data_IF_983158579844
#
_entry.id   IF_983158579844
#
_cell.length_a   1.000
_cell.length_b   1.000
_cell.length_c   1.000
_cell.angle_alpha   90.00
_cell.angle_beta   90.00
_cell.angle_gamma   90.00
#
_symmetry.space_group_name_H-M   'P 1'
#
loop_
_entity.id
_entity.type
_entity.pdbx_description
1 polymer ?
#
# COMPACT_ATOMS: atom_id res chain seq x y z
N UNK A 1 5.76 -9.37 14.64
CA UNK A 1 5.95 -8.20 14.74
C UNK A 1 5.61 -7.39 13.41
N UNK A 2 5.57 -6.95 11.87
CA UNK A 2 5.24 -6.32 11.04
C UNK A 2 3.70 -5.52 11.12
N UNK A 3 3.14 -5.98 11.70
CA UNK A 3 1.83 -5.47 12.38
C UNK A 3 1.82 -4.49 13.36
N UNK A 4 2.92 -4.69 14.37
CA UNK A 4 3.33 -3.22 15.00
C UNK A 4 4.04 -2.12 14.30
N UNK A 5 4.38 -2.57 13.32
CA UNK A 5 5.21 -1.26 12.46
C UNK A 5 4.30 -0.71 11.76
N UNK A 6 3.53 -1.65 11.28
CA UNK A 6 2.43 -0.48 10.43
C UNK A 6 1.43 -0.06 11.40
N UNK A 7 1.11 -0.34 12.81
CA UNK A 7 0.28 0.41 13.95
C UNK A 7 0.79 1.48 14.25
N UNK A 8 2.61 1.44 14.05
CA UNK A 8 3.62 2.81 14.35
C UNK A 8 3.08 3.86 13.46
N UNK A 9 3.97 3.30 11.70
CA UNK A 9 3.44 3.85 10.51
C UNK A 9 1.89 4.60 10.75
N UNK A 10 0.98 4.00 10.86
CA UNK A 10 -0.29 4.71 11.23
C UNK A 10 -0.11 5.99 12.35
N UNK A 11 0.39 5.66 13.27
CA UNK A 11 0.52 6.76 14.75
C UNK A 11 0.98 7.93 13.94
N UNK A 12 2.08 7.51 13.24
CA UNK A 12 3.47 8.69 12.88
C UNK A 12 2.47 9.33 11.87
N UNK A 13 1.79 8.77 11.54
CA UNK A 13 1.30 9.63 10.49
C UNK A 13 0.04 10.58 10.94
N UNK A 14 -0.75 10.26 11.67
CA UNK A 14 -1.87 10.58 12.69
C UNK A 14 -1.16 11.68 13.82
N UNK A 15 0.46 11.24 14.07
CA UNK A 15 0.70 12.99 15.24
C UNK A 15 1.03 13.84 13.59
N UNK A 16 1.78 13.23 12.87
CA UNK A 16 2.32 14.32 11.93
C UNK A 16 1.07 14.97 11.16
N UNK A 17 -0.01 14.26 10.79
CA UNK A 17 -1.15 15.44 10.47
C UNK A 17 -1.80 15.95 11.57
N UNK A 18 -2.03 15.61 13.15
CA UNK A 18 -2.74 16.22 13.61
C UNK A 18 -1.90 17.43 14.17
N UNK A 19 -0.35 17.30 14.24
CA UNK A 19 0.62 18.44 14.23
C UNK A 19 0.77 19.15 13.79
N UNK A 20 0.11 19.71 12.59
CA UNK A 20 -0.06 20.49 11.59
C UNK A 20 -0.94 21.37 11.19
N UNK A 21 -0.86 22.79 11.74
CA UNK A 21 -1.88 23.57 11.56
C UNK A 21 -2.61 23.90 10.26
N UNK A 22 -2.05 23.42 9.10
CA UNK A 22 -3.59 23.49 8.17
C UNK A 22 -3.37 21.93 7.94
N UNK A 23 -4.49 21.01 8.21
CA UNK A 23 -4.66 19.93 7.99
C UNK A 23 -4.79 19.51 5.96
N UNK A 24 -3.87 19.02 6.06
CA UNK A 24 -4.34 18.88 3.97
C UNK A 24 -5.74 18.16 4.02
N UNK A 25 -6.79 18.77 3.17
CA UNK A 25 -8.05 18.08 2.87
C UNK A 25 -8.15 18.28 1.29
N UNK A 26 -8.64 17.23 0.87
CA UNK A 26 -8.96 16.85 -0.44
C UNK A 26 -10.18 17.76 -0.94
N UNK A 27 -9.92 18.31 -1.93
CA UNK A 27 -11.60 19.29 -2.43
C UNK A 27 -12.03 18.11 -3.12
N UNK A 28 -13.08 17.31 -2.52
CA UNK A 28 -13.56 16.33 -2.87
C UNK A 28 -15.52 16.54 -3.07
N UNK A 29 -16.10 16.95 -4.09
CA UNK A 29 -17.86 17.20 -4.51
C UNK A 29 -18.48 16.51 -2.93
N UNK A 30 -19.10 17.22 -1.95
CA UNK A 30 -19.66 17.13 -1.25
C UNK A 30 -20.77 15.62 -1.62
N UNK A 31 -21.23 15.72 -2.60
CA UNK A 31 -22.66 14.37 -3.33
C UNK A 31 -21.34 13.18 -3.04
N UNK A 32 -20.02 13.00 -3.27
CA UNK A 32 -19.70 11.81 -4.01
C UNK A 32 -18.55 11.87 -2.37
N UNK A 33 -18.37 12.39 -1.49
CA UNK A 33 -17.61 12.22 -0.49
C UNK A 33 -17.91 11.02 0.25
N UNK A 34 -18.61 10.32 0.87
CA UNK A 34 -18.80 9.00 0.92
C UNK A 34 -18.38 7.98 0.28
N UNK A 35 -18.95 7.87 -1.00
CA UNK A 35 -18.17 6.92 -1.82
C UNK A 35 -16.47 6.77 -2.10
N UNK A 36 -15.90 8.11 -2.25
CA UNK A 36 -14.44 7.81 -2.48
C UNK A 36 -13.92 7.87 -1.11
N UNK A 37 -14.89 8.03 0.22
CA UNK A 37 -14.18 7.79 1.62
C UNK A 37 -14.29 6.00 1.51
N UNK A 38 -15.40 5.38 1.10
CA UNK A 38 -15.75 3.60 1.36
C UNK A 38 -14.58 3.36 0.31
N UNK A 39 -14.27 3.98 -0.66
CA UNK A 39 -12.97 3.42 -1.88
C UNK A 39 -11.46 3.31 -0.95
N UNK A 40 -11.51 4.70 -0.49
CA UNK A 40 -9.77 4.82 0.43
C UNK A 40 -9.73 4.05 1.81
N UNK A 41 -11.15 3.64 2.40
CA UNK A 41 -11.11 2.37 3.04
C UNK A 41 -10.90 1.55 3.16
N UNK A 42 -11.55 0.98 1.74
CA UNK A 42 -11.24 -0.22 1.21
C UNK A 42 -9.83 -0.08 0.40
N UNK A 43 -9.27 0.82 0.10
CA UNK A 43 -8.00 0.38 -0.49
C UNK A 43 -6.73 0.79 0.52
N UNK A 44 -7.05 0.96 1.84
CA UNK A 44 -6.32 1.03 3.05
C UNK A 44 -6.20 -0.59 3.63
N UNK A 45 -7.46 -0.95 3.51
CA UNK A 45 -7.62 -2.75 4.41
C UNK A 45 -6.67 -3.68 2.91
N UNK A 46 -7.24 -3.21 1.97
CA UNK A 46 -6.79 -3.97 1.05
C UNK A 46 -4.66 -4.10 1.05
N UNK A 47 -4.45 -2.62 1.60
CA UNK A 47 -3.00 -2.75 1.61
C UNK A 47 -2.83 -3.06 2.61
N UNK A 48 -3.29 -3.18 3.85
CA UNK A 48 -2.62 -3.96 4.86
C UNK A 48 -2.70 -5.59 4.58
N UNK A 49 -3.51 -5.59 4.28
CA UNK A 49 -3.64 -7.12 4.07
C UNK A 49 -2.64 -7.98 3.21
N UNK A 50 -2.44 -7.27 1.97
CA UNK A 50 -0.94 -7.39 0.91
C UNK A 50 -0.02 -7.33 1.77
N UNK A 51 0.42 -6.27 2.65
CA UNK A 51 1.98 -6.11 3.50
C UNK A 51 1.66 -7.59 4.90
N UNK A 52 0.72 -7.71 5.18
CA UNK A 52 0.42 -9.08 5.56
C UNK A 52 1.32 -10.12 5.19
N UNK A 53 0.35 -10.55 3.91
CA UNK A 53 0.94 -11.11 2.71
C UNK A 53 2.10 -11.92 2.73
N UNK A 54 2.88 -10.17 2.30
CA UNK A 54 3.82 -10.08 1.56
C UNK A 54 4.89 -10.76 3.06
N UNK A 55 4.37 -10.19 4.09
CA UNK A 55 5.14 -11.06 5.36
C UNK A 55 5.14 -12.47 5.56
N UNK A 56 4.02 -12.92 5.58
CA UNK A 56 3.81 -14.62 5.26
C UNK A 56 5.36 -14.99 4.10
N UNK A 57 4.84 -14.77 2.95
CA UNK A 57 5.75 -14.83 1.38
C UNK A 57 7.35 -14.79 2.19
N UNK A 58 7.87 -13.89 2.69
CA UNK A 58 9.21 -13.19 2.83
C UNK A 58 9.33 -14.50 4.24
N UNK A 59 8.96 -14.93 5.13
CA UNK A 59 8.50 -16.24 6.40
C UNK A 59 9.02 -17.19 5.52
N UNK A 60 8.03 -17.58 5.17
CA UNK A 60 8.04 -19.11 3.83
C UNK A 60 9.68 -19.11 3.09
N UNK A 61 9.59 -17.69 2.47
CA UNK A 61 10.90 -18.05 1.58
C UNK A 61 12.21 -18.13 2.33
N UNK A 62 12.27 -17.06 3.84
CA UNK A 62 13.67 -17.53 4.54
C UNK A 62 13.68 -18.63 4.90
N UNK A 63 12.48 -19.60 5.37
CA UNK A 63 12.87 -20.65 6.18
C UNK A 63 13.41 -21.85 4.64
N UNK A 64 12.45 -21.55 3.30
CA UNK A 64 13.22 -22.05 2.88
C UNK A 64 14.43 -22.18 1.76
N UNK A 65 14.93 -20.82 2.15
CA UNK A 65 16.05 -20.68 1.85
C UNK A 65 17.49 -21.01 2.83
N UNK A 66 16.71 -21.79 3.83
CA UNK A 66 17.79 -22.39 5.40
C UNK A 66 17.23 -23.77 5.47
N UNK A 67 16.84 -23.96 4.90
CA UNK A 67 16.57 -25.65 4.46
C UNK A 67 17.01 -26.36 3.30
N UNK A 68 16.97 -25.50 2.42
CA UNK A 68 17.35 -26.30 1.34
C UNK A 68 18.68 -25.02 0.86
N UNK A 69 19.85 -25.11 1.39
CA UNK A 69 20.99 -24.70 1.75
C UNK A 69 21.96 -25.34 0.38
N UNK A 70 21.78 -26.12 0.34
CA UNK A 70 22.63 -26.69 -0.83
C UNK A 70 21.83 -26.99 -2.45
N UNK A 71 20.86 -26.66 -2.23
CA UNK A 71 19.71 -26.90 -3.55
C UNK A 71 19.43 -25.37 -4.27
N UNK A 72 19.41 -25.59 -6.08
CA UNK A 72 19.27 -24.10 -6.66
C UNK A 72 18.27 -23.51 -6.03
N UNK A 73 17.85 -23.14 -6.67
CA UNK A 73 16.93 -21.90 -6.02
C UNK A 73 15.37 -22.14 -7.11
N UNK A 74 15.87 -22.11 -8.09
CA UNK A 74 15.33 -22.82 -9.30
C UNK A 74 13.96 -24.49 -8.69
N UNK A 75 14.43 -25.13 -7.71
CA UNK A 75 13.91 -25.90 -7.57
C UNK A 75 13.25 -26.00 -6.61
N UNK A 76 13.51 -25.30 -5.47
CA UNK A 76 12.10 -24.99 -4.34
C UNK A 76 11.46 -23.84 -4.70
N UNK A 77 11.62 -23.06 -5.60
CA UNK A 77 10.58 -21.46 -5.44
C UNK A 77 9.39 -22.24 -6.42
N UNK A 78 9.32 -23.62 -7.27
CA UNK A 78 8.44 -23.97 -7.65
C UNK A 78 7.43 -24.05 -6.70
N UNK A 79 8.17 -24.64 -5.57
CA UNK A 79 6.81 -25.02 -3.83
C UNK A 79 6.40 -23.76 -3.40
N UNK A 80 7.40 -23.19 -3.15
CA UNK A 80 6.40 -21.41 -3.45
C UNK A 80 5.51 -21.13 -4.18
N UNK A 81 5.56 -21.17 -5.89
CA UNK A 81 4.91 -20.93 -6.39
C UNK A 81 3.53 -21.58 -6.34
N UNK A 82 3.72 -22.64 -5.74
CA UNK A 82 2.16 -23.22 -5.44
C UNK A 82 1.43 -22.77 -4.17
N UNK A 83 2.08 -22.10 -3.32
CA UNK A 83 1.72 -21.74 -1.74
C UNK A 83 0.77 -20.45 -2.37
N UNK A 84 -0.41 -21.18 -1.86
CA UNK A 84 -1.50 -20.13 -2.08
C UNK A 84 -1.83 -18.94 -1.29
N UNK A 85 -0.63 -18.43 -0.80
CA UNK A 85 0.19 -17.04 0.23
C UNK A 85 0.61 -16.04 -1.09
N UNK A 86 1.14 -16.86 -1.98
CA UNK A 86 1.88 -16.11 -3.17
C UNK A 86 1.49 -15.64 -4.30
N UNK A 87 0.22 -16.74 -4.55
CA UNK A 87 -0.94 -16.92 -5.55
C UNK A 87 -1.54 -15.20 -5.56
N UNK A 88 -1.89 -15.39 -4.08
CA UNK A 88 -2.60 -14.06 -3.44
C UNK A 88 -2.24 -13.17 -3.56
N UNK A 89 -1.03 -13.27 -2.70
CA UNK A 89 -0.33 -11.37 -3.15
C UNK A 89 0.03 -11.42 -4.45
N UNK A 90 0.39 -11.95 -5.54
CA UNK A 90 0.05 -11.84 -6.87
C UNK A 90 -0.99 -11.10 -6.96
N UNK A 91 -2.07 -11.92 -6.92
CA UNK A 91 -3.35 -11.08 -7.71
C UNK A 91 -3.63 -10.26 -7.04
N UNK A 92 -3.75 -9.71 -5.54
CA UNK A 92 -4.21 -8.49 -4.88
C UNK A 92 -2.95 -7.66 -5.01
N UNK A 93 -1.90 -7.90 -5.89
CA UNK A 93 -1.08 -6.48 -5.97
C UNK A 93 -1.62 -5.98 -7.57
N UNK A 94 -2.09 -6.69 -8.18
CA UNK A 94 -3.38 -6.35 -10.00
C UNK A 94 -4.13 -5.85 -9.28
N UNK A 95 -5.04 -6.21 -8.13
CA UNK A 95 -6.03 -5.34 -7.20
C UNK A 95 -5.66 -4.18 -7.00
N UNK A 96 -5.13 -3.79 -6.03
CA UNK A 96 -4.14 -2.49 -5.91
C UNK A 96 -3.21 -1.59 -6.96
N UNK A 97 -2.87 -1.98 -8.05
CA UNK A 97 -2.63 -1.61 -8.54
C UNK A 97 -3.75 -1.13 -9.99
N UNK A 98 -5.20 -1.54 -9.94
CA UNK A 98 -6.26 -1.18 -10.65
C UNK A 98 -6.88 0.00 -9.53
N UNK A 99 -6.93 -0.42 -8.54
CA UNK A 99 -7.35 0.94 -7.57
C UNK A 99 -6.72 1.71 -7.48
N UNK A 100 -5.04 1.88 -8.29
CA UNK A 100 -4.51 3.41 -7.95
C UNK A 100 -4.87 4.00 -9.41
N UNK A 101 -5.04 3.13 -10.82
CA UNK A 101 -5.29 3.34 -11.71
C UNK A 101 -6.52 4.29 -11.61
N UNK A 102 -8.00 3.84 -11.04
CA UNK A 102 -8.97 4.09 -10.62
C UNK A 102 -9.00 5.52 -9.86
N UNK A 103 -8.10 5.04 -9.06
CA UNK A 103 -7.83 6.76 -8.17
C UNK A 103 -7.25 7.99 -9.33
N UNK A 104 -6.55 7.47 -9.82
CA UNK A 104 -6.22 8.87 -11.33
C UNK A 104 -7.13 8.62 -12.11
N UNK A 105 -7.44 8.06 -11.95
CA UNK A 105 -8.60 8.21 -13.47
C UNK A 105 -10.37 8.85 -12.83
N UNK A 106 -10.57 8.65 -11.51
CA UNK A 106 -11.62 9.21 -10.81
C UNK A 106 -11.50 10.51 -10.17
N UNK A 107 -9.88 10.84 -10.09
CA UNK A 107 -9.51 11.90 -9.45
C UNK A 107 -9.53 13.21 -10.45
N UNK A 108 -9.38 12.68 -12.02
CA UNK A 108 -10.23 13.66 -13.05
C UNK A 108 -11.38 14.18 -12.88
N UNK A 109 -12.22 12.91 -12.75
CA UNK A 109 -13.89 13.60 -12.50
C UNK A 109 -14.86 13.71 -11.37
N UNK A 110 -14.17 13.79 -10.35
CA UNK A 110 -14.66 13.55 -8.81
C UNK A 110 -13.56 14.90 -8.27
N UNK A 111 -12.80 15.39 -8.32
CA UNK A 111 -11.79 16.44 -8.02
C UNK A 111 -12.10 17.50 -8.29
N UNK A 112 -12.40 18.41 -8.05
CA UNK A 112 -11.75 19.98 -8.87
C UNK A 112 -10.77 19.96 -8.90
N UNK A 113 -9.84 20.00 -9.82
CA UNK A 113 -8.53 20.16 -10.53
C UNK A 113 -7.91 18.93 -10.50
N UNK A 114 -8.68 18.05 -10.42
CA UNK A 114 -7.93 16.72 -11.12
C UNK A 114 -6.98 16.07 -10.02
N UNK A 115 -6.54 14.82 -10.07
CA UNK A 115 -6.04 13.89 -8.35
C UNK A 115 -5.15 14.50 -7.93
N UNK A 116 -4.85 15.66 -7.97
CA UNK A 116 -4.02 16.45 -7.48
C UNK A 116 -2.19 15.60 -7.79
N UNK A 117 -1.23 16.52 -6.75
CA UNK A 117 0.00 15.71 -7.09
C UNK A 117 0.31 14.49 -6.44
N UNK A 118 -0.38 14.40 -5.36
CA UNK A 118 -0.93 13.01 -4.47
C UNK A 118 -1.28 11.76 -4.58
N UNK A 119 -2.24 11.63 -5.53
CA UNK A 119 -3.20 10.85 -6.60
C UNK A 119 -1.83 10.01 -7.44
N UNK A 120 -0.86 11.31 -8.24
CA UNK A 120 0.36 10.72 -8.99
C UNK A 120 1.43 10.20 -8.38
N UNK A 121 1.49 10.90 -6.87
CA UNK A 121 2.35 10.27 -6.14
C UNK A 121 2.32 8.78 -5.67
N UNK A 122 1.01 8.27 -5.10
CA UNK A 122 0.38 6.79 -4.58
C UNK A 122 0.87 6.28 -6.24
N UNK A 123 0.16 6.55 -6.91
CA UNK A 123 0.42 5.79 -8.62
C UNK A 123 1.75 5.37 -8.94
N UNK A 124 2.59 6.11 -8.63
CA UNK A 124 4.09 5.69 -8.90
C UNK A 124 4.49 5.20 -8.15
N UNK A 125 4.18 5.15 -6.69
CA UNK A 125 4.91 4.19 -5.32
C UNK A 125 4.33 3.16 -6.02
N UNK A 126 3.09 2.83 -6.33
CA UNK A 126 2.19 1.34 -6.53
C UNK A 126 3.23 0.74 -7.78
N UNK A 127 3.64 1.77 -8.54
CA UNK A 127 3.92 1.05 -10.01
C UNK A 127 5.84 0.43 -9.69
N UNK A 128 6.58 1.68 -8.54
CA UNK A 128 7.84 1.08 -8.11
C UNK A 128 7.75 -0.41 -7.74
N UNK A 129 6.69 -0.46 -6.87
CA UNK A 129 6.31 -1.29 -6.24
C UNK A 129 6.23 -3.13 -6.58
N UNK A 130 5.52 -2.61 -7.99
CA UNK A 130 5.66 -3.63 -8.92
C UNK A 130 6.29 -4.29 -9.67
N UNK A 131 7.64 -3.11 -10.03
CA UNK A 131 8.18 -3.57 -10.47
C UNK A 131 10.00 -4.30 -9.47
N UNK A 132 9.78 -3.95 -8.51
CA UNK A 132 10.35 -4.29 -7.02
C UNK A 132 10.07 -5.59 -6.64
N UNK A 133 8.80 -5.85 -6.24
CA UNK A 133 8.05 -7.43 -6.52
C UNK A 133 8.98 -8.35 -7.22
N UNK A 134 8.62 -7.84 -8.64
CA UNK A 134 8.70 -8.60 -10.13
C UNK A 134 10.22 -8.80 -10.03
N UNK A 135 11.12 -8.10 -9.55
CA UNK A 135 12.77 -8.18 -9.22
C UNK A 135 12.93 -9.32 -8.68
N UNK A 136 12.84 -8.82 -7.37
CA UNK A 136 12.47 -10.16 -6.20
C UNK A 136 12.30 -11.08 -6.61
N UNK A 137 11.31 -11.30 -7.76
CA UNK A 137 10.80 -12.79 -8.13
C UNK A 137 11.85 -13.60 -8.69
N UNK A 138 12.48 -12.41 -9.63
CA UNK A 138 12.90 -13.30 -10.79
C UNK A 138 14.61 -12.90 -10.57
N UNK A 139 15.38 -12.29 -9.63
CA UNK A 139 16.64 -11.71 -9.24
C UNK A 139 16.88 -12.16 -7.85
N UNK A 140 18.34 -13.37 -7.31
CA UNK A 140 18.62 -13.43 -6.31
C UNK A 140 18.43 -12.30 -5.34
N UNK A 141 17.36 -13.04 -3.75
CA UNK A 141 17.06 -12.23 -3.22
C UNK A 141 17.86 -11.57 -2.74
N UNK A 142 18.40 -10.08 -3.02
CA UNK A 142 18.94 -9.38 -2.53
C UNK A 142 18.18 -8.76 -1.05
N UNK A 143 18.86 -8.85 -0.27
CA UNK A 143 18.20 -7.98 1.13
C UNK A 143 17.78 -6.81 1.24
N UNK A 144 18.25 -5.90 0.08
CA UNK A 144 18.35 -4.26 -0.05
C UNK A 144 17.44 -4.08 -0.63
N UNK A 145 17.03 -5.09 -1.59
CA UNK A 145 15.94 -5.19 -2.31
C UNK A 145 14.08 -5.13 -1.86
N UNK A 146 14.26 -6.49 -0.92
CA UNK A 146 13.62 -6.32 0.18
C UNK A 146 13.37 -5.08 1.66
N UNK A 147 14.65 -4.77 1.72
CA UNK A 147 14.21 -3.45 2.42
C UNK A 147 13.22 -2.64 1.92
N UNK A 148 14.07 -2.09 0.57
CA UNK A 148 13.08 -1.11 -0.55
C UNK A 148 11.73 -1.36 -0.86
N UNK A 149 11.12 -2.65 -0.77
CA UNK A 149 10.28 -2.80 -1.17
C UNK A 149 9.20 -2.77 -0.02
N UNK A 150 9.52 -3.00 1.37
CA UNK A 150 8.93 -2.71 2.72
C UNK A 150 8.59 -1.35 3.07
N UNK A 151 9.74 -0.60 2.57
CA UNK A 151 10.31 0.59 3.14
C UNK A 151 9.22 1.63 2.49
N UNK A 152 8.71 1.41 0.57
CA UNK A 152 7.85 1.66 -0.15
C UNK A 152 6.74 1.55 0.13
N UNK A 153 6.27 0.59 0.64
CA UNK A 153 5.06 -0.02 1.14
C UNK A 153 4.84 0.44 1.89
N UNK A 154 5.56 0.91 3.46
CA UNK A 154 5.41 1.68 4.29
C UNK A 154 5.13 3.35 4.18
N UNK A 155 5.45 4.21 2.94
CA UNK A 155 5.41 5.07 2.73
C UNK A 155 3.99 5.34 1.93
N UNK A 156 3.87 4.07 0.88
CA UNK A 156 2.32 4.16 0.45
C UNK A 156 1.47 4.02 1.49
N UNK A 157 1.33 3.13 2.16
CA UNK A 157 0.80 3.61 3.36
C UNK A 157 0.38 4.33 4.22
N UNK A 158 1.36 5.63 4.34
CA UNK A 158 1.17 6.99 5.34
C UNK A 158 0.55 7.71 4.16
N UNK A 159 0.64 8.15 2.72
CA UNK A 159 0.11 8.57 2.22
C UNK A 159 -1.69 7.96 1.76
N UNK A 160 -1.87 7.02 2.09
CA UNK A 160 -3.18 6.41 1.81
C UNK A 160 -3.96 6.82 3.68
N UNK A 161 -3.34 6.82 4.25
CA UNK A 161 -4.09 6.99 5.69
C UNK A 161 -3.93 8.62 5.28
N UNK A 162 -3.30 9.44 5.03
CA UNK A 162 -3.30 10.69 4.84
C UNK A 162 -4.63 11.24 4.20
N UNK A 163 -4.53 10.48 2.97
CA UNK A 163 -5.60 10.38 2.13
C UNK A 163 -7.13 10.39 2.72
N UNK A 164 -7.20 9.15 3.73
CA UNK A 164 -8.27 9.01 4.37
C UNK A 164 -8.52 10.06 5.38
N UNK A 165 -7.83 10.35 6.30
CA UNK A 165 -7.80 11.60 7.03
C UNK A 165 -8.01 13.10 6.31
N UNK A 166 -7.70 13.36 4.98
CA UNK A 166 -8.22 14.61 4.58
C UNK A 166 -9.49 14.52 3.93
N UNK A 167 -10.01 13.21 3.63
CA UNK A 167 -11.60 12.63 3.55
C UNK A 167 -12.11 13.24 4.99
N UNK A 168 -12.05 12.94 5.70
CA UNK A 168 -12.49 13.00 6.94
C UNK A 168 -13.12 14.74 7.09
N UNK A 169 -14.56 14.59 7.35
CA UNK A 169 -15.82 15.47 7.85
C UNK A 169 -14.55 16.29 8.48
N UNK A 170 -14.55 17.50 8.63
CA UNK A 170 -14.29 18.56 9.49
C UNK A 170 -15.32 18.17 10.70
N UNK A 171 -14.54 18.56 11.64
CA UNK A 171 -15.63 19.00 12.73
C UNK A 171 -15.84 20.35 12.08
N UNK A 172 -17.51 20.20 11.11
CA UNK A 172 -17.83 21.75 11.49
C UNK A 172 -18.06 21.86 13.00
N UNK A 173 -17.83 22.46 13.66
CA UNK A 173 -17.68 23.61 14.75
C UNK A 173 -19.52 24.02 14.28
N UNK A 174 -20.28 24.08 15.03
CA UNK A 174 -21.66 24.04 14.80
C UNK A 174 -21.48 25.12 15.58
N UNK A 175 -21.27 26.60 14.94
CA UNK A 175 -21.41 27.77 15.22
C UNK A 175 -23.08 27.89 15.14
N UNK A 176 -23.88 27.68 16.34
CA UNK A 176 -25.15 28.05 17.02
C UNK A 176 -25.41 29.97 16.60
#
# INVERSE_FOLDING_TARGET
HLALAMALTGMLVYCAWRGTDRPWRVPVEPSKRGVVRFWAAVLLVVIVAEGILGAQVREITDELAKSHVDMPRSEWIAELEVSWVYLLHRSFSWVILGMAILTVFHGRGFVRGGPGRVGWVIFGIVLIQMVLGVVMSQVHIYSWVQVLHVGLAAVLLTFVWLWNFGLAPGRETSQS
#
